data_IF_945155204090
#
_entry.id   IF_945155204090
#
_cell.length_a   1.000
_cell.length_b   1.000
_cell.length_c   1.000
_cell.angle_alpha   90.00
_cell.angle_beta   90.00
_cell.angle_gamma   90.00
#
_symmetry.space_group_name_H-M   'P 1'
#
loop_
_entity.id
_entity.type
_entity.pdbx_description
1 polymer ?
#
# COMPACT_ATOMS: atom_id res chain seq x y z
N UNK A 1 13.87 -16.08 -38.89
CA UNK A 1 13.98 -14.88 -38.17
C UNK A 1 13.23 -15.63 -36.88
N UNK A 2 13.96 -15.63 -36.14
CA UNK A 2 13.92 -16.15 -34.65
C UNK A 2 12.47 -15.47 -33.69
N UNK A 3 11.59 -15.98 -33.06
CA UNK A 3 11.03 -15.64 -32.32
C UNK A 3 11.50 -15.57 -31.00
N UNK A 4 12.24 -15.11 -30.68
CA UNK A 4 12.90 -15.03 -29.30
C UNK A 4 11.77 -14.65 -27.84
N UNK A 5 11.19 -16.04 -28.00
CA UNK A 5 10.70 -15.62 -27.10
C UNK A 5 10.93 -14.72 -25.81
N UNK A 6 10.41 -13.81 -25.70
CA UNK A 6 10.68 -12.73 -24.39
C UNK A 6 10.30 -13.62 -22.98
N UNK A 7 11.30 -13.78 -21.83
CA UNK A 7 11.18 -14.33 -21.21
C UNK A 7 9.98 -13.79 -20.20
N UNK A 8 8.97 -14.59 -19.50
CA UNK A 8 8.06 -14.11 -18.89
C UNK A 8 8.06 -12.86 -17.93
N UNK A 9 9.18 -12.64 -17.33
CA UNK A 9 9.98 -12.14 -15.79
C UNK A 9 10.10 -10.63 -16.85
N UNK A 10 10.70 -10.37 -18.10
CA UNK A 10 10.36 -9.20 -19.09
C UNK A 10 8.96 -8.33 -18.82
N UNK A 11 8.27 -8.80 -19.03
CA UNK A 11 6.62 -8.48 -18.98
C UNK A 11 6.59 -8.23 -17.82
N UNK A 12 6.64 -8.79 -16.72
CA UNK A 12 6.80 -8.71 -15.38
C UNK A 12 6.96 -7.28 -15.08
N UNK A 13 8.51 -6.93 -15.63
CA UNK A 13 9.46 -5.62 -14.79
C UNK A 13 8.54 -4.80 -15.65
N UNK A 14 8.54 -4.58 -17.14
CA UNK A 14 7.55 -3.79 -17.70
C UNK A 14 6.70 -3.42 -17.31
N UNK A 15 5.21 -4.16 -16.84
CA UNK A 15 4.11 -4.05 -15.80
C UNK A 15 4.51 -3.21 -14.38
N UNK A 16 5.64 -3.71 -13.74
CA UNK A 16 6.15 -3.01 -12.71
C UNK A 16 6.30 -1.41 -12.77
N UNK A 17 7.48 -1.44 -13.98
CA UNK A 17 7.80 -0.04 -14.50
C UNK A 17 6.78 0.53 -14.35
N UNK A 18 5.90 0.45 -15.49
CA UNK A 18 4.28 1.07 -15.63
C UNK A 18 3.49 1.59 -14.90
N UNK A 19 3.41 0.74 -14.37
CA UNK A 19 2.62 0.86 -12.79
C UNK A 19 3.01 1.90 -12.00
N UNK A 20 4.65 1.39 -11.71
CA UNK A 20 5.36 2.54 -10.97
C UNK A 20 5.25 4.32 -11.90
N UNK A 21 5.63 4.37 -13.00
CA UNK A 21 5.41 5.44 -13.82
C UNK A 21 4.06 6.02 -13.50
N UNK A 22 3.16 5.31 -14.18
CA UNK A 22 1.61 5.68 -13.85
C UNK A 22 0.79 6.46 -12.69
N UNK A 23 1.85 5.61 -11.49
CA UNK A 23 1.26 5.88 -10.05
C UNK A 23 2.04 7.11 -10.06
N UNK A 24 3.68 7.64 -9.77
CA UNK A 24 4.57 8.23 -9.51
C UNK A 24 3.61 9.82 -9.58
N UNK A 25 3.39 10.29 -10.85
CA UNK A 25 2.20 11.65 -10.45
C UNK A 25 1.13 12.08 -10.15
N UNK A 26 0.55 10.34 -10.09
CA UNK A 26 -0.83 10.18 -9.74
C UNK A 26 -1.28 10.23 -8.23
N UNK A 27 -0.21 9.80 -7.98
CA UNK A 27 0.34 9.85 -6.03
C UNK A 27 0.21 11.41 -5.70
N UNK A 28 0.90 12.71 -6.38
CA UNK A 28 1.44 13.39 -5.99
C UNK A 28 0.08 14.49 -6.20
N UNK A 29 -0.81 14.04 -6.81
CA UNK A 29 -2.22 14.76 -7.17
C UNK A 29 -3.37 14.18 -5.65
N UNK A 30 -3.47 13.30 -5.65
CA UNK A 30 -4.26 12.57 -4.35
C UNK A 30 -3.81 12.77 -3.25
N UNK A 31 -2.72 12.97 -3.14
CA UNK A 31 -2.24 13.21 -2.03
C UNK A 31 -2.62 14.73 -0.91
N UNK A 32 -2.47 14.80 0.10
CA UNK A 32 -2.60 13.43 1.50
C UNK A 32 -4.16 12.85 1.15
N UNK A 33 -4.93 13.63 0.80
CA UNK A 33 -6.76 13.25 1.26
C UNK A 33 -6.92 12.32 0.48
N UNK A 34 -6.55 11.51 -0.65
CA UNK A 34 -7.19 10.84 -1.44
C UNK A 34 -7.85 11.64 -3.07
N UNK A 35 -8.12 12.63 -2.43
CA UNK A 35 -9.19 13.47 -3.51
C UNK A 35 -8.03 14.16 -4.28
N UNK A 36 -8.29 14.38 -5.55
CA UNK A 36 -8.25 15.22 -6.68
C UNK A 36 -8.83 16.68 -7.13
N UNK A 37 -7.49 17.35 -6.10
CA UNK A 37 -8.07 18.77 -5.67
C UNK A 37 -6.79 19.33 -6.16
N UNK A 38 -6.59 20.64 -7.44
CA UNK A 38 -8.24 21.19 -8.14
C UNK A 38 -8.66 19.68 -8.71
N UNK A 39 -9.89 20.30 -9.22
CA UNK A 39 -10.65 19.22 -9.93
C UNK A 39 -9.93 18.96 -11.48
N UNK A 40 -8.84 19.64 -11.86
CA UNK A 40 -8.06 19.65 -13.42
C UNK A 40 -6.80 18.22 -12.93
N UNK A 41 -6.23 18.32 -12.00
CA UNK A 41 -5.49 17.72 -11.51
C UNK A 41 -6.15 15.93 -12.05
N UNK A 42 -7.45 15.87 -11.65
CA UNK A 42 -7.92 14.36 -12.39
C UNK A 42 -7.58 13.94 -14.04
N UNK A 43 -8.31 15.21 -14.55
CA UNK A 43 -7.69 15.31 -16.27
C UNK A 43 -6.23 15.18 -16.42
N UNK A 44 -5.25 15.38 -15.97
CA UNK A 44 -3.98 15.35 -15.71
C UNK A 44 -3.56 13.82 -15.47
N UNK A 45 -3.62 13.62 -14.43
CA UNK A 45 -3.26 12.09 -13.96
C UNK A 45 -4.09 11.30 -15.05
N UNK A 46 -4.76 11.01 -15.61
CA UNK A 46 -5.41 10.39 -16.20
C UNK A 46 -4.86 10.44 -17.61
N UNK A 47 -4.67 11.65 -18.19
CA UNK A 47 -3.71 11.90 -19.14
C UNK A 47 -2.31 11.52 -19.18
N UNK A 48 -1.42 11.45 -18.18
CA UNK A 48 -0.06 11.13 -17.48
C UNK A 48 -0.51 9.60 -18.14
N UNK A 49 -1.34 8.88 -17.46
CA UNK A 49 -1.17 7.70 -17.27
C UNK A 49 -1.92 6.84 -18.44
N UNK A 50 -2.26 7.64 -19.25
CA UNK A 50 -2.98 7.15 -21.05
C UNK A 50 -1.44 6.99 -21.53
N UNK A 51 -0.64 8.54 -21.70
CA UNK A 51 0.52 9.06 -21.98
C UNK A 51 1.79 7.86 -21.88
N UNK A 52 1.58 7.72 -20.66
CA UNK A 52 2.83 6.16 -19.91
C UNK A 52 2.37 4.91 -20.95
N UNK A 53 1.09 4.80 -20.48
CA UNK A 53 0.63 3.33 -21.15
C UNK A 53 1.18 3.43 -22.78
N UNK A 54 0.87 4.58 -23.94
CA UNK A 54 0.76 4.91 -24.95
C UNK A 54 2.41 4.38 -25.07
N UNK A 55 3.39 5.02 -24.35
CA UNK A 55 4.67 4.95 -24.67
C UNK A 55 5.88 3.56 -24.37
N UNK A 56 4.30 2.86 -23.35
CA UNK A 56 4.99 1.25 -23.17
C UNK A 56 4.46 0.74 -24.47
N UNK A 57 3.80 0.43 -24.98
CA UNK A 57 2.86 -0.23 -26.15
C UNK A 57 3.73 0.14 -27.17
N UNK A 58 3.89 1.79 -27.62
CA UNK A 58 4.93 1.50 -28.35
C UNK A 58 6.42 1.40 -28.40
N UNK A 59 7.00 1.34 -27.47
CA UNK A 59 7.92 0.59 -27.29
C UNK A 59 8.42 -1.47 -27.11
N UNK A 60 7.21 -1.32 -26.91
CA UNK A 60 6.46 -2.83 -27.60
C UNK A 60 6.49 -3.44 -28.59
N UNK A 61 5.94 -2.60 -29.34
CA UNK A 61 5.51 -2.75 -30.75
C UNK A 61 7.21 -2.61 -31.46
N UNK A 62 7.81 -1.63 -31.19
CA UNK A 62 8.96 -1.33 -32.03
C UNK A 62 10.05 -0.89 -30.84
N UNK A 63 11.22 -1.62 -30.49
CA UNK A 63 11.70 -0.87 -29.49
C UNK A 63 12.78 -0.43 -30.29
N UNK A 64 12.73 0.07 -30.84
CA UNK A 64 14.17 1.23 -31.47
C UNK A 64 13.43 2.58 -30.90
N UNK A 65 12.01 2.89 -30.94
CA UNK A 65 11.47 3.61 -29.91
C UNK A 65 11.97 4.17 -28.93
N UNK A 66 12.91 3.20 -27.91
CA UNK A 66 12.93 3.56 -26.34
C UNK A 66 13.73 4.67 -26.70
N UNK A 67 15.36 4.70 -27.46
CA UNK A 67 16.13 5.45 -27.24
C UNK A 67 14.77 7.28 -27.90
N UNK A 68 14.63 7.32 -28.64
CA UNK A 68 14.07 8.38 -29.28
C UNK A 68 13.03 9.11 -28.41
N UNK A 69 11.88 8.72 -27.36
CA UNK A 69 11.32 8.53 -26.36
C UNK A 69 11.76 8.82 -25.33
N UNK A 70 12.96 8.23 -24.81
CA UNK A 70 13.86 8.39 -23.64
C UNK A 70 14.01 10.29 -22.99
N UNK A 71 14.11 10.79 -24.13
CA UNK A 71 14.44 12.39 -23.82
C UNK A 71 13.06 13.37 -23.61
N UNK A 72 12.40 13.22 -24.92
CA UNK A 72 10.81 14.07 -24.48
C UNK A 72 10.03 13.27 -23.26
N UNK A 73 10.26 12.04 -22.62
CA UNK A 73 9.22 11.25 -21.73
C UNK A 73 9.81 12.26 -20.17
N UNK A 74 11.12 12.44 -20.50
CA UNK A 74 11.77 13.07 -18.93
C UNK A 74 11.15 14.58 -18.93
N UNK A 75 11.20 15.41 -19.80
CA UNK A 75 11.05 16.56 -20.13
C UNK A 75 9.20 16.49 -19.94
N UNK A 76 8.38 15.70 -20.48
CA UNK A 76 7.08 15.97 -20.06
C UNK A 76 7.27 15.39 -18.41
N UNK A 77 7.97 14.09 -17.68
CA UNK A 77 7.96 13.48 -16.30
C UNK A 77 7.89 14.94 -15.39
N UNK A 78 9.20 15.62 -15.70
CA UNK A 78 9.66 16.86 -14.92
C UNK A 78 8.47 18.03 -14.69
N UNK A 79 7.66 18.63 -16.02
CA UNK A 79 6.79 19.07 -16.13
C UNK A 79 5.22 18.70 -15.88
N UNK A 80 5.08 17.41 -15.47
CA UNK A 80 4.01 16.96 -14.87
C UNK A 80 4.23 16.55 -13.18
N UNK A 81 5.38 16.60 -12.95
CA UNK A 81 5.61 16.74 -11.22
C UNK A 81 5.43 18.49 -11.31
N UNK A 82 6.47 19.34 -11.95
CA UNK A 82 6.05 20.39 -11.68
C UNK A 82 4.36 21.31 -10.94
N UNK A 83 3.49 20.82 -12.07
CA UNK A 83 2.08 20.76 -11.85
C UNK A 83 1.59 19.87 -10.56
N UNK A 84 1.86 18.95 -10.45
CA UNK A 84 2.23 18.15 -9.05
C UNK A 84 2.20 18.97 -8.22
N UNK A 85 3.86 19.45 -7.70
CA UNK A 85 4.15 20.55 -6.95
C UNK A 85 3.02 21.89 -6.85
N UNK A 86 3.05 22.25 -7.37
CA UNK A 86 1.46 23.24 -7.54
C UNK A 86 1.04 22.85 -7.13
N UNK A 87 0.09 21.99 -7.30
CA UNK A 87 -1.06 21.58 -7.06
C UNK A 87 -1.08 21.16 -5.24
N UNK A 88 -0.39 20.75 -4.83
CA UNK A 88 0.44 20.60 -3.84
C UNK A 88 0.45 22.09 -2.24
N UNK A 89 1.46 23.21 -3.17
CA UNK A 89 1.22 24.04 -2.81
C UNK A 89 -0.44 24.87 -2.50
N UNK A 90 -0.96 25.18 -3.71
CA UNK A 90 -2.40 24.94 -3.83
C UNK A 90 -2.93 24.36 -3.05
N UNK A 91 -3.22 23.40 -2.64
CA UNK A 91 -3.94 22.47 -1.55
C UNK A 91 -3.52 23.36 -0.03
N UNK A 92 -2.12 23.09 -0.02
CA UNK A 92 -1.85 23.68 1.40
C UNK A 92 -2.04 25.27 1.66
N UNK A 93 -2.26 25.76 0.69
CA UNK A 93 -2.64 27.15 1.16
C UNK A 93 -3.75 27.47 1.39
N UNK A 94 -4.98 26.59 0.61
CA UNK A 94 -6.28 26.98 0.14
C UNK A 94 -7.37 25.93 1.50
N UNK A 95 -7.07 24.73 1.29
CA UNK A 95 -7.72 23.87 1.71
C UNK A 95 -7.41 22.98 2.65
N UNK A 96 -6.09 22.64 3.31
CA UNK A 96 -5.53 21.86 3.91
C UNK A 96 -5.23 22.22 5.50
N UNK A 97 -6.36 21.05 6.07
CA UNK A 97 -6.11 20.56 7.57
C UNK A 97 -4.92 21.13 8.46
N UNK A 98 -4.90 21.18 9.32
CA UNK A 98 -3.50 21.43 10.21
C UNK A 98 -2.67 20.31 10.15
N UNK A 99 -3.50 19.23 10.10
CA UNK A 99 -2.45 17.78 10.12
C UNK A 99 -2.19 17.25 8.59
N UNK A 100 -2.94 17.72 7.60
CA UNK A 100 -2.88 17.30 6.33
C UNK A 100 -1.31 18.76 5.48
N UNK A 101 -1.46 19.54 6.26
CA UNK A 101 0.06 20.37 6.20
C UNK A 101 1.25 19.82 6.22
N UNK A 102 0.87 18.94 7.74
CA UNK A 102 2.27 18.28 7.99
C UNK A 102 2.82 17.49 7.14
N UNK A 103 1.51 16.62 6.20
CA UNK A 103 1.46 15.25 5.63
C UNK A 103 2.15 15.52 4.43
N UNK A 104 1.59 17.07 3.76
CA UNK A 104 2.15 17.85 2.46
C UNK A 104 3.31 17.94 2.90
N UNK A 105 4.53 18.82 3.96
CA UNK A 105 5.51 19.36 4.67
C UNK A 105 6.30 17.95 4.15
N UNK A 106 6.17 17.08 4.81
CA UNK A 106 6.84 16.02 4.87
C UNK A 106 7.07 15.36 3.09
N UNK A 107 6.06 15.15 2.66
CA UNK A 107 5.85 14.88 1.22
C UNK A 107 6.49 15.67 0.22
N UNK A 108 6.11 16.88 0.36
CA UNK A 108 7.29 18.41 -0.92
C UNK A 108 8.99 17.91 -0.04
N UNK A 109 8.79 17.91 1.35
CA UNK A 109 10.52 17.99 1.54
C UNK A 109 11.21 15.91 0.89
N UNK A 110 10.70 15.39 1.40
CA UNK A 110 10.91 13.89 0.41
C UNK A 110 11.19 14.53 -1.30
N UNK A 111 10.34 14.73 -2.00
CA UNK A 111 10.36 15.13 -3.45
C UNK A 111 11.33 16.25 -3.97
N UNK A 112 11.52 17.36 -2.78
CA UNK A 112 12.52 17.90 -2.97
C UNK A 112 13.92 17.30 -2.97
N UNK A 113 14.34 16.63 -1.32
CA UNK A 113 15.57 15.87 -1.45
C UNK A 113 16.03 14.66 -2.52
N UNK A 114 14.73 14.10 -3.30
CA UNK A 114 14.48 13.06 -4.35
C UNK A 114 15.18 13.12 -5.44
N UNK A 115 14.62 14.94 -5.84
CA UNK A 115 14.93 15.98 -6.86
C UNK A 115 16.13 16.20 -6.95
N UNK A 116 17.03 16.80 -5.81
CA UNK A 116 17.91 17.26 -5.94
C UNK A 116 19.19 16.05 -6.42
N UNK A 117 19.48 15.20 -6.39
CA UNK A 117 20.28 14.05 -6.76
C UNK A 117 20.19 14.04 -8.33
N UNK A 118 19.39 13.80 -8.57
CA UNK A 118 19.53 13.34 -10.38
C UNK A 118 20.17 15.06 -10.46
N UNK A 119 19.27 16.04 -10.37
CA UNK A 119 20.04 17.14 -11.11
C UNK A 119 21.24 17.85 -10.89
N UNK A 120 21.92 17.58 -9.84
CA UNK A 120 23.43 17.39 -9.07
C UNK A 120 24.54 16.50 -10.17
N UNK A 121 23.74 15.19 -10.37
CA UNK A 121 24.29 14.41 -11.30
C UNK A 121 23.84 15.12 -12.76
N UNK A 122 22.82 15.66 -13.11
CA UNK A 122 22.89 15.80 -14.52
C UNK A 122 23.82 17.25 -14.52
N UNK A 123 23.55 18.02 -13.95
CA UNK A 123 24.65 19.55 -13.89
C UNK A 123 26.35 18.88 -13.89
N UNK A 124 26.59 18.35 -13.13
CA UNK A 124 28.19 18.20 -12.94
C UNK A 124 28.79 17.20 -13.52
N UNK A 125 27.77 15.66 -14.34
CA UNK A 125 28.25 14.89 -15.21
C UNK A 125 27.66 14.48 -16.48
N UNK A 126 26.69 14.88 -16.59
CA UNK A 126 25.93 14.76 -17.84
C UNK A 126 27.19 14.93 -19.30
N UNK A 127 27.64 16.53 -19.19
CA UNK A 127 28.51 17.11 -20.32
C UNK A 127 30.21 16.59 -20.47
N UNK A 128 30.49 15.87 -19.20
CA UNK A 128 31.92 15.12 -18.90
C UNK A 128 32.05 13.80 -19.55
N UNK A 129 30.29 12.71 -19.28
CA UNK A 129 30.53 11.96 -20.04
C UNK A 129 30.42 11.58 -21.58
N UNK A 130 29.89 12.63 -22.07
CA UNK A 130 29.17 13.61 -23.31
C UNK A 130 30.43 12.98 -24.19
N UNK A 131 31.21 13.63 -23.90
CA UNK A 131 32.58 14.45 -24.23
C UNK A 131 33.52 13.08 -24.11
N UNK A 132 33.88 12.52 -23.23
CA UNK A 132 34.84 11.24 -22.77
C UNK A 132 34.48 10.35 -23.93
N UNK A 133 32.80 9.93 -23.84
CA UNK A 133 32.38 8.84 -24.56
C UNK A 133 32.46 9.09 -25.73
N UNK A 134 32.62 10.86 -26.91
CA UNK A 134 32.00 10.87 -28.01
C UNK A 134 33.59 10.90 -28.49
N UNK A 135 34.04 11.77 -27.56
CA UNK A 135 35.84 11.79 -28.44
C UNK A 135 37.17 10.90 -27.89
N UNK A 136 37.05 10.11 -26.96
CA UNK A 136 38.26 9.36 -26.17
C UNK A 136 38.97 8.24 -27.74
N UNK A 137 39.78 8.86 -28.30
CA UNK A 137 40.22 7.60 -29.22
C UNK A 137 41.25 7.17 -28.15
N UNK A 138 41.81 6.05 -28.22
CA UNK A 138 42.83 5.21 -27.59
C UNK A 138 44.00 5.84 -27.15
N UNK A 139 44.58 7.24 -27.80
CA UNK A 139 45.45 7.83 -27.11
C UNK A 139 45.45 8.11 -25.84
N UNK A 140 44.13 9.08 -25.77
CA UNK A 140 43.91 9.62 -24.40
C UNK A 140 43.93 9.06 -22.95
N UNK A 141 43.82 7.28 -23.39
CA UNK A 141 43.81 6.43 -22.65
C UNK A 141 45.18 6.07 -21.72
N UNK A 142 45.83 6.13 -23.18
CA UNK A 142 47.56 5.63 -22.92
C UNK A 142 48.54 7.13 -22.34
N UNK A 143 47.45 8.69 -22.22
CA UNK A 143 48.54 9.74 -21.95
C UNK A 143 47.54 9.60 -20.38
N UNK A 144 46.87 9.82 -20.37
CA UNK A 144 45.66 9.69 -18.80
C UNK A 144 45.88 9.03 -17.56
N UNK A 145 46.36 8.02 -18.39
CA UNK A 145 46.93 6.81 -17.36
C UNK A 145 45.60 6.06 -16.34
N UNK A 146 45.84 5.12 -16.47
CA UNK A 146 44.14 4.21 -15.82
C UNK A 146 44.20 4.36 -14.22
N UNK A 147 44.69 6.05 -13.47
CA UNK A 147 44.18 6.58 -12.64
C UNK A 147 43.09 7.52 -13.12
N UNK A 148 43.34 8.34 -13.99
CA UNK A 148 42.08 9.06 -14.46
C UNK A 148 40.92 8.27 -14.70
N UNK A 149 40.98 7.36 -15.14
CA UNK A 149 40.04 6.24 -15.80
C UNK A 149 38.86 5.90 -14.34
N UNK A 150 39.90 5.18 -13.37
CA UNK A 150 39.42 4.75 -12.53
C UNK A 150 38.99 5.93 -11.39
N UNK A 151 39.29 7.43 -11.29
CA UNK A 151 38.96 8.58 -10.64
C UNK A 151 37.66 8.65 -11.46
N UNK A 152 37.59 8.34 -12.64
CA UNK A 152 35.92 8.97 -13.19
C UNK A 152 34.97 7.71 -12.90
N UNK A 153 35.68 6.74 -12.72
CA UNK A 153 34.07 5.68 -12.37
C UNK A 153 34.54 5.55 -11.05
N UNK A 154 35.08 6.01 -10.22
CA UNK A 154 34.68 5.89 -8.56
C UNK A 154 34.00 7.07 -8.58
N UNK A 155 34.03 8.10 -9.20
CA UNK A 155 33.28 9.03 -8.90
C UNK A 155 31.78 9.33 -9.80
N UNK A 156 31.41 8.22 -10.69
CA UNK A 156 30.10 8.31 -11.27
C UNK A 156 29.79 7.03 -10.40
N UNK A 157 30.43 5.60 -10.04
CA UNK A 157 29.98 5.33 -8.67
C UNK A 157 29.35 5.66 -7.09
N UNK A 158 29.64 6.64 -6.87
CA UNK A 158 29.53 7.34 -5.93
C UNK A 158 28.68 8.12 -6.38
N UNK A 159 28.36 8.70 -7.29
CA UNK A 159 27.19 9.75 -7.60
C UNK A 159 25.86 9.18 -7.65
N UNK A 160 25.92 8.03 -8.66
CA UNK A 160 24.99 7.01 -8.73
C UNK A 160 24.38 6.30 -7.10
N UNK A 161 25.34 6.53 -6.18
CA UNK A 161 24.80 5.75 -4.94
C UNK A 161 24.30 6.77 -4.14
N UNK A 162 24.71 8.29 -4.52
CA UNK A 162 24.45 9.63 -3.83
C UNK A 162 22.97 9.45 -4.53
N UNK A 163 22.47 9.45 -5.68
CA UNK A 163 21.40 9.52 -6.64
C UNK A 163 20.10 8.28 -5.97
N UNK A 164 20.28 7.25 -5.90
CA UNK A 164 19.77 6.06 -5.39
C UNK A 164 19.85 6.21 -3.69
N UNK A 165 20.44 7.06 -3.08
CA UNK A 165 20.31 7.36 -1.90
C UNK A 165 19.05 8.56 -1.73
N UNK A 166 19.42 9.48 -2.59
CA UNK A 166 18.42 10.26 -2.49
C UNK A 166 16.62 10.20 -3.07
N UNK A 167 16.45 9.38 -3.72
CA UNK A 167 15.48 8.63 -4.15
C UNK A 167 15.08 7.89 -3.17
N UNK A 168 15.68 7.03 -2.52
CA UNK A 168 15.18 6.49 -0.62
C UNK A 168 14.80 7.10 0.01
N UNK A 169 15.12 9.21 0.24
CA UNK A 169 14.49 9.34 0.67
C UNK A 169 12.74 9.87 0.80
N UNK A 170 12.42 9.84 -0.17
CA UNK A 170 10.69 10.05 -0.97
C UNK A 170 10.33 9.17 -0.17
N UNK A 171 10.35 7.40 -0.27
CA UNK A 171 9.70 6.64 0.24
C UNK A 171 9.97 6.64 1.86
N UNK A 172 10.48 7.28 2.29
CA UNK A 172 11.33 7.69 3.84
C UNK A 172 10.09 8.95 4.63
N UNK A 173 10.29 9.77 3.57
CA UNK A 173 9.16 11.13 3.95
C UNK A 173 7.91 10.19 4.23
N UNK A 174 7.32 9.63 3.32
CA UNK A 174 5.77 8.91 2.98
C UNK A 174 5.54 8.07 4.24
N UNK A 175 6.99 7.31 4.47
CA UNK A 175 6.95 6.86 5.75
C UNK A 175 6.67 7.35 7.21
N UNK A 176 7.39 8.56 7.41
CA UNK A 176 7.21 9.51 8.43
C UNK A 176 5.75 9.97 8.35
N UNK A 177 5.29 10.45 7.47
CA UNK A 177 3.90 10.81 7.31
C UNK A 177 2.79 9.90 7.15
N UNK A 178 3.25 8.80 7.20
CA UNK A 178 1.73 7.44 7.14
C UNK A 178 2.06 7.10 8.75
N UNK A 179 3.35 7.21 9.42
CA UNK A 179 3.28 6.80 10.57
C UNK A 179 3.30 7.73 11.18
N UNK A 180 3.72 8.90 11.31
CA UNK A 180 3.56 9.99 12.67
C UNK A 180 2.37 10.78 12.39
N UNK A 181 1.47 11.12 11.47
CA UNK A 181 0.85 11.46 11.22
C UNK A 181 -0.56 10.91 10.51
N UNK A 182 -0.80 9.56 10.68
CA UNK A 182 -1.62 8.39 10.56
C UNK A 182 -2.37 8.85 9.05
N UNK A 183 -1.82 9.07 8.08
CA UNK A 183 -2.26 9.28 6.66
C UNK A 183 -2.85 7.80 6.41
N UNK A 184 -4.27 8.42 6.05
CA UNK A 184 -4.81 7.35 5.36
C UNK A 184 -5.98 6.19 6.30
N UNK A 185 -6.02 6.95 7.98
CA UNK A 185 -6.37 5.95 9.02
C UNK A 185 -5.75 4.59 8.86
N UNK A 186 -4.26 4.82 8.54
CA UNK A 186 -3.26 3.44 8.57
C UNK A 186 -3.71 2.78 9.48
N UNK A 187 -3.76 3.26 11.02
CA UNK A 187 -4.00 2.07 12.43
C UNK A 187 -4.71 1.52 12.06
N UNK A 188 -5.91 1.22 11.42
CA UNK A 188 -6.91 0.44 10.99
C UNK A 188 -5.85 -0.64 10.04
N UNK A 189 -5.36 0.23 9.30
CA UNK A 189 -4.90 -1.07 7.84
C UNK A 189 -4.17 -2.47 9.02
N UNK A 190 -2.94 -1.23 9.38
CA UNK A 190 -2.16 -1.90 10.13
C UNK A 190 -2.38 -2.89 11.44
N UNK A 191 -3.40 -2.35 11.87
CA UNK A 191 -3.91 -3.73 12.89
C UNK A 191 -4.65 -5.04 12.40
N UNK A 192 -5.31 -4.46 11.22
CA UNK A 192 -5.73 -6.05 10.78
C UNK A 192 -4.66 -6.57 9.56
N UNK A 193 -3.90 -5.54 8.97
CA UNK A 193 -3.05 -6.94 8.30
C UNK A 193 -1.52 -7.44 9.37
N UNK A 194 -1.50 -6.54 10.80
CA UNK A 194 -0.71 -7.46 11.67
C UNK A 194 -1.52 -8.28 12.13
N UNK A 195 -2.57 -8.26 12.31
CA UNK A 195 -3.66 -9.37 13.13
C UNK A 195 -3.60 -10.79 11.92
N UNK A 196 -3.59 -10.34 10.75
CA UNK A 196 -3.66 -10.89 9.73
C UNK A 196 -2.05 -11.75 9.26
N UNK A 197 -1.30 -11.40 9.69
CA UNK A 197 0.44 -11.42 9.23
C UNK A 197 0.61 -12.39 10.58
N UNK A 198 0.30 -12.08 11.59
CA UNK A 198 0.59 -13.08 13.31
C UNK A 198 -0.49 -14.29 13.01
N UNK A 199 -1.42 -14.18 12.59
CA UNK A 199 -2.28 -15.33 11.96
C UNK A 199 -1.68 -16.21 10.99
N UNK A 200 -1.56 -15.86 10.23
CA UNK A 200 -0.80 -16.77 9.01
C UNK A 200 0.67 -17.24 9.60
N UNK A 201 1.46 -16.25 10.14
CA UNK A 201 3.18 -17.14 11.06
C UNK A 201 2.11 -17.92 11.62
N UNK A 202 1.67 -17.84 12.49
CA UNK A 202 0.79 -19.11 13.69
C UNK A 202 0.52 -20.36 12.63
N UNK A 203 -0.55 -20.00 11.77
CA UNK A 203 -0.85 -21.21 10.56
C UNK A 203 -0.39 -21.52 10.03
N UNK A 204 1.13 -21.02 9.74
CA UNK A 204 2.38 -21.68 9.01
C UNK A 204 3.59 -22.10 9.82
N UNK A 205 3.91 -22.11 10.98
CA UNK A 205 4.21 -22.40 12.07
C UNK A 205 3.55 -23.92 12.62
N UNK A 206 2.13 -23.75 12.85
CA UNK A 206 1.36 -25.53 12.99
C UNK A 206 1.59 -26.36 12.21
N UNK A 207 1.51 -25.54 10.65
CA UNK A 207 1.63 -26.52 9.03
C UNK A 207 3.23 -27.02 9.16
N UNK A 208 4.13 -26.10 9.60
CA UNK A 208 5.15 -26.88 9.43
C UNK A 208 5.74 -27.54 10.53
N UNK A 209 5.66 -27.12 11.35
CA UNK A 209 5.72 -28.15 12.95
C UNK A 209 4.97 -29.53 12.73
N UNK A 210 3.59 -29.44 12.39
CA UNK A 210 3.03 -30.48 11.73
C UNK A 210 3.49 -31.62 10.72
N UNK A 211 3.95 -31.10 9.90
CA UNK A 211 4.47 -32.07 8.38
C UNK A 211 5.96 -32.67 9.31
N UNK A 212 6.39 -31.75 10.00
CA UNK A 212 8.02 -32.60 10.38
C UNK A 212 7.82 -33.22 11.55
N UNK A 213 6.78 -32.97 12.61
CA UNK A 213 6.75 -33.80 13.55
C UNK A 213 5.53 -35.63 12.98
N UNK A 214 5.14 -35.37 12.16
CA UNK A 214 4.58 -36.39 11.45
C UNK A 214 5.91 -37.19 10.41
N UNK A 215 6.19 -36.90 9.69
CA UNK A 215 7.39 -37.10 9.02
C UNK A 215 8.37 -37.61 10.08
N UNK A 216 8.51 -36.89 10.87
CA UNK A 216 9.70 -37.79 11.87
C UNK A 216 9.13 -39.29 12.27
N UNK A 217 7.39 -38.89 13.02
CA UNK A 217 7.02 -40.09 13.52
C UNK A 217 6.94 -41.34 12.45
N UNK A 218 6.11 -41.04 11.18
CA UNK A 218 6.33 -42.45 10.42
C UNK A 218 7.71 -42.65 9.89
N UNK A 219 8.71 -42.12 10.53
CA UNK A 219 10.12 -42.43 9.78
C UNK A 219 10.41 -43.63 11.40
N UNK A 220 10.15 -43.23 12.27
CA UNK A 220 10.51 -43.97 13.36
C UNK A 220 9.82 -45.22 13.73
N UNK A 221 8.21 -45.17 12.96
CA UNK A 221 7.48 -46.35 13.09
C UNK A 221 7.72 -47.09 11.55
N UNK A 222 7.59 -46.67 10.53
CA UNK A 222 7.45 -47.71 9.07
C UNK A 222 9.52 -48.04 8.98
N UNK A 223 10.41 -47.25 9.52
CA UNK A 223 11.50 -47.52 8.68
C UNK A 223 11.82 -47.81 7.50
N UNK A 224 12.85 -48.60 6.99
CA UNK A 224 12.85 -47.87 5.33
C UNK A 224 11.73 -47.35 4.39
N UNK A 225 12.05 -46.26 3.30
CA UNK A 225 11.30 -45.40 2.85
C UNK A 225 10.82 -46.51 1.73
N UNK A 226 9.80 -47.29 1.91
CA UNK A 226 9.33 -48.03 0.81
C UNK A 226 8.26 -47.08 0.05
N UNK A 227 8.00 -47.25 -1.41
CA UNK A 227 7.33 -46.00 -1.88
C UNK A 227 5.70 -46.31 -1.83
N UNK A 228 5.13 -47.74 -0.71
CA UNK A 228 3.73 -47.37 -0.43
C UNK A 228 3.60 -46.49 0.77
N UNK A 229 4.74 -47.07 2.07
CA UNK A 229 5.02 -46.17 2.83
C UNK A 229 4.99 -44.56 2.72
N UNK A 230 5.50 -44.17 1.63
CA UNK A 230 5.53 -42.26 1.54
C UNK A 230 4.44 -42.54 1.22
N UNK A 231 3.26 -42.94 0.25
CA UNK A 231 2.32 -42.56 -0.31
C UNK A 231 1.00 -42.27 1.12
N UNK A 232 1.61 -43.78 2.07
CA UNK A 232 0.35 -43.69 3.10
C UNK A 232 0.51 -42.72 4.04
N UNK A 233 1.76 -42.50 4.46
CA UNK A 233 2.26 -41.42 5.07
C UNK A 233 2.05 -40.18 4.84
N UNK A 234 2.23 -39.60 3.76
CA UNK A 234 1.52 -38.29 2.93
C UNK A 234 0.01 -38.38 2.88
N UNK A 235 -0.62 -39.24 2.76
CA UNK A 235 -2.14 -39.37 2.71
C UNK A 235 -2.73 -39.63 4.38
N UNK A 236 -1.81 -39.86 5.77
CA UNK A 236 -2.08 -39.94 6.60
C UNK A 236 -1.75 -38.59 7.23
N UNK A 237 -1.02 -37.90 6.55
CA UNK A 237 -0.51 -36.59 7.05
C UNK A 237 -1.62 -35.58 6.85
N UNK A 238 -2.23 -35.61 5.30
CA UNK A 238 -2.59 -34.68 4.92
C UNK A 238 -4.19 -35.07 5.13
N UNK A 239 -4.63 -36.15 5.93
CA UNK A 239 -5.92 -36.21 6.31
C UNK A 239 -6.26 -35.27 7.93
N UNK A 240 -4.82 -36.03 8.83
CA UNK A 240 -5.03 -35.91 9.83
C UNK A 240 -4.47 -33.70 10.01
N UNK A 241 -3.62 -33.25 9.28
CA UNK A 241 -4.19 -31.72 8.73
C UNK A 241 -4.95 -31.45 8.64
N UNK A 242 -5.78 -31.44 7.85
CA UNK A 242 -7.20 -30.97 7.51
C UNK A 242 -8.08 -30.51 8.99
N UNK A 243 -8.12 -31.93 9.94
CA UNK A 243 -8.26 -31.98 11.12
C UNK A 243 -7.94 -30.82 12.42
N UNK A 244 -6.80 -30.91 12.16
CA UNK A 244 -6.07 -29.84 12.53
C UNK A 244 -6.29 -28.63 11.88
N UNK A 245 -5.90 -28.14 10.90
CA UNK A 245 -6.30 -26.69 10.35
C UNK A 245 -7.62 -26.23 10.95
N UNK A 246 -8.92 -27.13 11.13
CA UNK A 246 -9.61 -26.53 10.88
C UNK A 246 -10.10 -25.94 12.57
N UNK A 247 -9.55 -27.14 13.59
CA UNK A 247 -9.52 -26.48 15.03
C UNK A 247 -8.42 -24.88 14.92
N UNK A 248 -7.38 -25.20 14.56
CA UNK A 248 -6.54 -23.98 15.13
C UNK A 248 -7.14 -22.71 14.49
N UNK A 249 -8.16 -22.36 13.10
CA UNK A 249 -8.66 -21.29 12.27
C UNK A 249 -10.12 -21.55 13.28
N UNK A 250 -10.92 -22.57 13.88
CA UNK A 250 -11.91 -22.22 14.51
C UNK A 250 -11.54 -21.36 16.38
N UNK A 251 -9.92 -22.03 16.71
CA UNK A 251 -9.64 -21.15 17.66
C UNK A 251 -9.39 -19.74 17.54
N UNK A 252 -8.67 -19.53 16.63
CA UNK A 252 -8.17 -18.06 16.47
C UNK A 252 -9.93 -16.95 16.15
N UNK A 253 -10.47 -17.54 15.21
CA UNK A 253 -11.99 -17.35 15.01
C UNK A 253 -12.43 -16.82 15.97
N UNK A 254 -12.37 -17.80 17.14
CA UNK A 254 -13.26 -17.74 18.80
C UNK A 254 -12.87 -16.34 19.39
N UNK A 255 -11.41 -16.53 19.37
CA UNK A 255 -10.38 -15.77 20.15
C UNK A 255 -10.59 -14.26 19.76
N UNK A 256 -10.39 -13.85 18.23
CA UNK A 256 -10.23 -12.58 17.77
C UNK A 256 -11.22 -12.08 17.33
N UNK A 257 -12.29 -12.83 16.63
CA UNK A 257 -13.76 -12.03 16.39
C UNK A 257 -14.84 -12.05 17.42
N UNK A 258 -14.71 -12.63 18.62
CA UNK A 258 -15.25 -12.75 19.79
C UNK A 258 -16.18 -10.91 20.24
N UNK A 259 -15.19 -9.90 19.85
CA UNK A 259 -15.64 -8.84 20.30
C UNK A 259 -16.94 -8.47 18.72
N UNK A 260 -16.57 -8.97 17.98
CA UNK A 260 -17.63 -8.55 16.65
C UNK A 260 -18.92 -9.92 16.21
N UNK A 261 -18.61 -10.99 17.11
CA UNK A 261 -19.51 -11.96 17.05
C UNK A 261 -20.95 -11.65 18.16
N UNK A 262 -19.69 -11.33 19.51
CA UNK A 262 -20.69 -11.03 20.43
C UNK A 262 -21.46 -9.83 19.78
N UNK A 263 -21.38 -8.35 19.22
CA UNK A 263 -21.98 -7.47 18.90
C UNK A 263 -23.34 -8.15 17.99
N UNK A 264 -22.76 -9.11 17.14
CA UNK A 264 -23.56 -9.32 15.70
C UNK A 264 -24.95 -10.20 16.70
N UNK A 265 -24.86 -11.17 17.47
CA UNK A 265 -25.27 -11.50 18.39
C UNK A 265 -26.39 -10.57 18.91
N UNK A 266 -25.80 -10.16 20.29
CA UNK A 266 -26.51 -9.35 21.08
C UNK A 266 -27.64 -8.20 19.95
N UNK A 267 -27.28 -7.70 18.52
CA UNK A 267 -27.75 -7.13 17.40
C UNK A 267 -29.27 -7.94 17.30
N UNK A 268 -28.80 -8.91 17.11
CA UNK A 268 -29.97 -10.64 15.71
C UNK A 268 -30.90 -10.75 17.24
N UNK A 269 -30.07 -10.63 18.88
CA UNK A 269 -31.38 -10.91 19.85
C UNK A 269 -32.10 -9.67 20.03
N UNK A 270 -31.39 -8.47 20.18
CA UNK A 270 -32.41 -7.08 19.75
C UNK A 270 -33.65 -6.91 18.69
N UNK A 271 -33.06 -7.40 17.39
CA UNK A 271 -33.73 -7.57 16.65
C UNK A 271 -35.10 -8.25 16.73
N UNK A 272 -34.87 -9.20 17.12
CA UNK A 272 -36.26 -10.42 17.47
C UNK A 272 -36.63 -9.74 18.96
N UNK A 273 -35.86 -9.42 19.82
CA UNK A 273 -37.52 -8.47 20.50
C UNK A 273 -37.98 -7.36 20.39
N UNK A 274 -37.16 -6.78 19.50
CA UNK A 274 -37.42 -5.41 19.03
C UNK A 274 -38.93 -5.61 17.88
N UNK A 275 -39.27 -6.67 17.53
CA UNK A 275 -40.33 -7.19 16.79
C UNK A 275 -41.23 -7.99 17.40
N UNK A 276 -41.27 -8.00 18.49
CA UNK A 276 -42.60 -8.46 19.18
C UNK A 276 -42.92 -7.82 20.37
N UNK A 277 -42.03 -6.83 20.97
CA UNK A 277 -42.87 -5.70 22.00
C UNK A 277 -43.13 -4.47 21.15
N UNK A 278 -44.57 -4.73 21.38
CA UNK A 278 -44.88 -3.29 21.00
C UNK A 278 -45.54 -1.92 21.81
N UNK A 279 -44.53 -1.99 22.82
CA UNK A 279 -44.13 -0.88 24.20
C UNK A 279 -43.12 -0.30 23.67
N UNK A 280 -43.54 1.10 23.24
CA UNK A 280 -42.11 1.84 23.23
C UNK A 280 -41.47 2.35 23.61
N UNK A 281 -41.91 1.98 25.33
CA UNK A 281 -40.44 2.52 26.73
C UNK A 281 -39.82 1.26 26.78
N UNK A 282 -40.59 -0.05 27.08
CA UNK A 282 -39.93 -0.61 26.94
C UNK A 282 -38.96 -1.18 25.67
N UNK A 283 -38.86 -0.68 24.97
CA UNK A 283 -38.27 -0.94 23.85
C UNK A 283 -36.72 0.00 23.56
N UNK A 284 -36.95 0.84 24.04
CA UNK A 284 -36.25 2.29 24.19
C UNK A 284 -35.33 1.57 26.01
N UNK A 285 -35.47 1.36 26.44
CA UNK A 285 -34.65 0.68 27.77
C UNK A 285 -33.97 -0.35 27.15
N UNK A 286 -34.29 -1.26 26.66
CA UNK A 286 -33.84 -2.67 26.25
C UNK A 286 -32.61 -2.15 25.14
N UNK A 287 -32.81 -1.24 24.11
CA UNK A 287 -32.05 -0.81 22.85
C UNK A 287 -31.18 -0.23 24.09
N UNK A 288 -30.88 1.20 24.88
CA UNK A 288 -30.23 1.61 25.94
C UNK A 288 -29.06 0.22 26.65
N UNK A 289 -29.99 -0.50 27.38
CA UNK A 289 -29.28 -1.20 27.92
C UNK A 289 -28.09 -2.11 26.75
N UNK A 290 -28.58 -3.14 25.48
CA UNK A 290 -27.39 -3.72 24.58
C UNK A 290 -26.55 -2.92 24.15
N UNK A 291 -26.79 -1.44 23.99
CA UNK A 291 -25.74 -0.90 23.46
C UNK A 291 -25.02 -0.06 24.75
N UNK A 292 -25.02 -0.16 25.96
CA UNK A 292 -24.46 0.22 26.80
C UNK A 292 -23.66 -1.22 27.21
N UNK A 293 -24.20 -2.43 27.24
CA UNK A 293 -23.82 -3.87 27.09
C UNK A 293 -22.19 -3.99 26.33
N UNK A 294 -22.97 -3.43 24.67
CA UNK A 294 -22.11 -3.88 24.13
C UNK A 294 -20.87 -3.19 23.93
N UNK A 295 -21.46 -1.73 23.77
CA UNK A 295 -20.30 -0.67 23.33
C UNK A 295 -19.96 0.05 24.59
N UNK A 296 -19.89 0.05 25.82
CA UNK A 296 -19.28 0.30 27.19
C UNK A 296 -19.15 1.74 27.02
N UNK A 297 -20.17 2.83 26.21
CA UNK A 297 -20.21 4.40 26.58
C UNK A 297 -19.99 4.66 27.75
N UNK A 298 -19.57 6.20 27.79
CA UNK A 298 -19.19 6.79 28.62
C UNK A 298 -20.95 7.59 28.93
N UNK A 299 -21.78 7.47 27.85
CA UNK A 299 -23.36 8.40 27.71
C UNK A 299 -24.19 7.56 26.48
N UNK A 300 -25.21 7.97 26.78
CA UNK A 300 -25.85 7.32 26.03
C UNK A 300 -27.13 8.04 25.61
N UNK A 301 -27.90 8.81 24.76
CA UNK A 301 -28.66 9.63 24.67
C UNK A 301 -29.54 9.06 23.80
N UNK A 302 -31.01 8.83 23.36
CA UNK A 302 -31.85 8.58 23.12
C UNK A 302 -32.45 9.51 22.59
N UNK A 303 -32.96 9.72 21.35
CA UNK A 303 -34.02 10.98 21.16
C UNK A 303 -35.34 10.17 20.10
N UNK A 304 -36.40 10.15 20.99
CA UNK A 304 -37.41 10.42 19.72
C UNK A 304 -38.24 11.03 19.30
N UNK A 305 -38.70 10.57 18.48
CA UNK A 305 -39.86 11.66 17.81
C UNK A 305 -40.68 11.84 18.29
N UNK A 306 -41.48 13.15 18.83
CA UNK A 306 -42.58 13.54 19.39
C UNK A 306 -43.28 12.92 18.33
N UNK A 307 -44.17 11.94 19.20
CA UNK A 307 -46.23 11.53 18.51
C UNK A 307 -46.79 12.34 18.79
N UNK A 308 -47.72 12.86 17.62
CA UNK A 308 -48.49 14.22 17.52
C UNK A 308 -49.64 14.22 18.94
N UNK A 309 -50.08 13.28 19.65
CA UNK A 309 -50.61 13.09 21.39
C UNK A 309 -49.65 14.29 22.23
N UNK A 310 -48.58 14.45 22.10
CA UNK A 310 -47.73 15.38 23.47
C UNK A 310 -47.71 16.54 23.03
N UNK A 311 -47.72 17.34 21.87
CA UNK A 311 -47.97 18.31 21.39
C UNK A 311 -49.04 19.05 22.49
N UNK A 312 -50.17 18.02 22.79
CA UNK A 312 -51.67 18.75 22.86
C UNK A 312 -51.49 19.11 24.58
N UNK A 313 -50.47 18.10 25.16
CA UNK A 313 -50.33 18.41 26.78
C UNK A 313 -49.55 19.45 26.79
N UNK A 314 -49.00 19.94 26.61
CA UNK A 314 -47.72 20.98 26.57
C UNK A 314 -48.53 22.51 26.92
N UNK A 315 -49.59 22.41 25.21
CA UNK A 315 -50.30 23.74 25.01
C UNK A 315 -51.16 24.21 26.30
N UNK A 316 -51.77 22.46 26.78
CA UNK A 316 -52.35 23.30 28.03
C UNK A 316 -51.88 23.54 29.30
N UNK A 317 -50.98 23.80 29.77
CA UNK A 317 -50.33 24.00 30.78
C UNK A 317 -49.55 24.94 31.01
N UNK A 318 -49.70 25.77 30.13
CA UNK A 318 -49.33 27.66 30.13
C UNK A 318 -50.56 28.82 29.92
N UNK A 319 -51.77 28.30 30.79
CA UNK A 319 -53.15 28.85 30.89
C UNK A 319 -53.06 29.19 32.45
#
# INVERSE_FOLDING_TARGET
MANQDLPIWMALTDLIVFLGLASSISLLFLFPSGAFVPRWTRAVAVGWTLLVLAAVVAIYIQPSLRRSIHVPAQVIAVGAAYLGAHAQVYRYRNIASPVERQQVKWAILGLIAAGLGPLVYLAAFAPTVEVVARQAPNLLNQRLGGSFFSLSYLTQLFMETLVALSLTLLPLSFAIAILRYRLWDIDLIIRRTLIYAVLTAVLAFFYFAFVVLTGVFFFFVIGEPSPIGIVISTLGIAALFSSARHRVQDAIDRRFYRRKYDAMQTLTTFAQTARDETDLDCLSGELVRVVKETMQPDQVILWLKPTAGDRRHRARSTG
#
